data_IF_805968198553
#
_entry.id   IF_805968198553
#
_cell.length_a   1.000
_cell.length_b   1.000
_cell.length_c   1.000
_cell.angle_alpha   90.00
_cell.angle_beta   90.00
_cell.angle_gamma   90.00
#
_symmetry.space_group_name_H-M   'P 1'
#
loop_
_entity.id
_entity.type
_entity.pdbx_description
1 polymer ?
#
# COMPACT_ATOMS: atom_id res chain seq x y z
N UNK A 1 -9.05 1.56 -3.89
CA UNK A 1 -8.53 0.73 -5.35
C UNK A 1 -8.78 -0.03 -5.54
N UNK A 2 -8.68 -0.92 -6.61
CA UNK A 2 -9.43 -2.24 -7.09
C UNK A 2 -8.76 -2.86 -8.25
N UNK A 3 -7.99 -4.43 -7.49
CA UNK A 3 -7.19 -4.96 -8.08
C UNK A 3 -7.53 -6.41 -8.17
N UNK A 4 -6.84 -7.74 -9.35
CA UNK A 4 -7.39 -8.68 -9.76
C UNK A 4 -6.19 -9.62 -8.69
N UNK A 5 -7.14 -10.47 -7.95
CA UNK A 5 -6.12 -11.13 -7.11
C UNK A 5 -6.33 -12.58 -6.59
N UNK A 6 -5.90 -13.53 -6.42
CA UNK A 6 -5.77 -14.81 -6.15
C UNK A 6 -5.45 -15.26 -5.00
N UNK A 7 -5.85 -14.61 -3.75
CA UNK A 7 -5.85 -14.50 -2.65
C UNK A 7 -7.14 -15.54 -1.98
N UNK A 8 -7.14 -16.23 -1.17
CA UNK A 8 -8.53 -17.08 -0.38
C UNK A 8 -8.10 -18.16 0.16
N UNK A 9 -8.77 -18.79 1.06
CA UNK A 9 -8.63 -19.66 2.20
C UNK A 9 -8.77 -21.16 1.06
N UNK A 10 -10.10 -20.92 0.23
CA UNK A 10 -10.40 -21.91 -0.77
C UNK A 10 -9.14 -22.43 -1.80
N UNK A 11 -9.58 -23.41 -2.76
CA UNK A 11 -8.41 -23.75 -3.54
C UNK A 11 -8.94 -22.84 -4.88
N UNK A 12 -10.59 -23.01 -4.70
CA UNK A 12 -10.85 -22.42 -6.45
C UNK A 12 -11.10 -20.83 -6.12
N UNK A 13 -10.81 -20.10 -4.69
CA UNK A 13 -10.29 -18.74 -4.86
C UNK A 13 -9.00 -18.70 -5.55
N UNK A 14 -8.35 -18.98 -5.03
CA UNK A 14 -6.45 -19.17 -5.33
C UNK A 14 -6.45 -19.79 -6.85
N UNK A 15 -7.29 -20.13 -7.56
CA UNK A 15 -7.45 -21.10 -8.96
C UNK A 15 -8.61 -20.02 -10.28
N UNK A 16 -9.32 -19.56 -9.27
CA UNK A 16 -10.32 -18.59 -10.26
C UNK A 16 -9.77 -17.16 -10.13
N UNK A 17 -9.30 -16.77 -8.92
CA UNK A 17 -9.09 -15.52 -8.25
C UNK A 17 -10.50 -14.11 -8.96
N UNK A 18 -9.99 -13.41 -8.24
CA UNK A 18 -11.07 -12.19 -7.76
C UNK A 18 -11.24 -10.91 -7.54
N UNK A 19 -12.20 -10.25 -7.71
CA UNK A 19 -11.56 -7.94 -7.36
C UNK A 19 -11.35 -8.43 -5.67
N UNK A 20 -10.20 -7.44 -5.53
CA UNK A 20 -9.99 -7.06 -4.52
C UNK A 20 -10.11 -5.38 -4.34
N UNK A 21 -10.91 -4.96 -3.60
CA UNK A 21 -11.27 -3.63 -3.01
C UNK A 21 -10.08 -3.21 -1.84
N UNK A 22 -8.94 -2.34 -1.85
CA UNK A 22 -8.06 -1.92 -0.93
C UNK A 22 -8.27 -0.55 -0.83
N UNK A 23 -8.44 0.39 0.41
CA UNK A 23 -8.69 1.35 1.25
C UNK A 23 -7.12 1.21 1.89
N UNK A 24 -6.57 2.96 1.37
CA UNK A 24 -5.56 2.59 2.28
C UNK A 24 -5.18 4.61 2.91
N UNK A 25 -5.31 4.65 4.23
CA UNK A 25 -5.42 5.76 4.87
C UNK A 25 -4.16 5.83 5.85
N UNK A 26 -3.13 7.14 5.80
CA UNK A 26 -2.30 7.48 5.78
C UNK A 26 -2.26 8.57 7.08
N UNK A 27 -1.57 8.87 8.06
CA UNK A 27 -1.77 9.74 8.89
C UNK A 27 -0.54 10.42 9.43
N UNK A 28 -0.09 11.40 8.60
CA UNK A 28 1.17 12.05 8.45
C UNK A 28 1.42 13.14 8.38
N UNK A 29 1.68 14.02 9.17
CA UNK A 29 2.19 16.04 9.12
C UNK A 29 2.09 16.44 7.26
N UNK A 30 1.00 16.94 7.13
CA UNK A 30 0.93 17.28 6.18
C UNK A 30 1.10 19.08 5.70
N UNK A 31 1.86 19.64 7.14
CA UNK A 31 1.87 21.29 6.74
C UNK A 31 2.91 21.97 5.76
N UNK A 32 3.83 21.33 5.69
CA UNK A 32 4.78 21.64 4.98
C UNK A 32 4.33 21.60 3.06
N UNK A 33 3.75 20.16 3.11
CA UNK A 33 3.54 20.08 2.00
C UNK A 33 2.43 21.14 1.26
N UNK A 34 1.63 21.31 2.05
CA UNK A 34 0.23 22.04 1.93
C UNK A 34 0.77 23.78 1.83
N UNK A 35 1.62 24.25 2.59
CA UNK A 35 2.10 25.37 2.55
C UNK A 35 3.27 25.78 1.56
N UNK A 36 3.93 24.61 0.84
CA UNK A 36 5.01 25.34 -0.25
C UNK A 36 4.23 24.23 -1.50
N UNK A 37 3.56 23.51 -1.64
CA UNK A 37 2.87 22.88 -3.03
C UNK A 37 4.42 21.89 -3.20
N UNK A 38 5.07 21.20 -2.79
CA UNK A 38 6.04 20.63 -3.10
C UNK A 38 6.01 19.02 -3.01
N UNK A 39 5.60 18.34 -3.83
CA UNK A 39 6.21 16.80 -4.15
C UNK A 39 6.92 16.41 -3.28
N UNK A 40 8.28 16.58 -3.09
CA UNK A 40 9.40 16.38 -1.79
C UNK A 40 9.23 16.72 -0.37
N UNK A 41 7.69 16.89 -0.32
CA UNK A 41 7.68 17.43 1.28
C UNK A 41 5.85 16.56 1.55
N UNK A 42 5.72 15.44 0.97
CA UNK A 42 4.77 14.81 1.26
C UNK A 42 5.57 13.19 0.98
N UNK A 43 4.31 12.25 1.42
CA UNK A 43 4.85 10.95 0.79
C UNK A 43 3.90 10.96 -0.68
N UNK A 44 4.33 10.70 -2.23
CA UNK A 44 3.76 10.20 -3.08
C UNK A 44 2.82 9.60 -3.01
N UNK A 45 1.54 9.38 -3.41
CA UNK A 45 0.49 8.11 -3.40
C UNK A 45 0.54 7.51 -4.74
N UNK A 46 1.04 7.97 -5.33
CA UNK A 46 1.59 6.92 -6.68
C UNK A 46 2.47 5.94 -6.36
N UNK A 47 3.08 6.05 -5.63
CA UNK A 47 4.22 5.03 -4.84
C UNK A 47 3.38 4.09 -3.89
N UNK A 48 2.55 4.76 -3.32
CA UNK A 48 2.15 4.12 -2.35
C UNK A 48 0.62 2.99 -3.21
N UNK A 49 0.50 3.15 -4.32
CA UNK A 49 -0.47 2.63 -4.92
C UNK A 49 0.23 1.51 -5.55
N UNK A 50 1.85 1.84 -6.31
CA UNK A 50 2.04 0.76 -7.07
C UNK A 50 2.66 0.12 -6.22
N UNK A 51 3.19 -0.21 -4.81
CA UNK A 51 3.28 -1.07 -3.60
C UNK A 51 2.49 -1.60 -3.72
N UNK A 52 1.05 -1.18 -3.24
CA UNK A 52 0.04 -2.02 -2.68
C UNK A 52 -0.71 -2.87 -3.64
N UNK A 53 -0.09 -2.16 -5.25
CA UNK A 53 -0.93 -3.12 -6.24
C UNK A 53 0.22 -4.46 -6.58
N UNK A 54 1.82 -4.56 -6.43
CA UNK A 54 2.35 -5.61 -6.57
C UNK A 54 2.14 -6.69 -5.18
N UNK A 55 1.60 -6.11 -3.82
CA UNK A 55 1.19 -7.15 -3.03
C UNK A 55 0.14 -8.03 -3.55
N UNK A 56 -0.79 -7.16 -3.87
CA UNK A 56 -2.25 -7.63 -4.58
C UNK A 56 -2.31 -8.86 -5.63
N UNK A 57 -1.64 -8.33 -6.54
CA UNK A 57 -1.77 -9.32 -7.61
C UNK A 57 -0.60 -9.78 -7.61
N UNK A 58 0.07 -9.78 -6.28
CA UNK A 58 1.48 -11.27 -6.12
C UNK A 58 0.87 -12.50 -5.91
N UNK A 59 1.73 -12.95 -5.21
CA UNK A 59 1.77 -14.41 -4.69
C UNK A 59 0.49 -14.37 -3.75
N UNK A 60 -0.50 -15.80 -4.06
CA UNK A 60 -1.73 -16.13 -3.40
C UNK A 60 -1.19 -16.05 -2.04
N UNK A 61 -2.13 -15.71 -1.13
CA UNK A 61 -2.27 -15.85 0.13
C UNK A 61 -3.85 -16.46 0.69
N UNK A 62 -3.10 -16.89 1.91
CA UNK A 62 -4.55 -17.55 2.02
C UNK A 62 -5.97 -17.03 2.99
N UNK A 63 -5.19 -15.53 3.94
CA UNK A 63 -5.87 -14.33 4.31
C UNK A 63 -5.81 -13.08 3.85
N UNK A 64 -6.62 -12.39 3.81
CA UNK A 64 -6.65 -10.87 3.47
C UNK A 64 -6.18 -10.18 4.35
N UNK A 65 -6.37 -10.87 5.70
CA UNK A 65 -5.20 -9.96 6.74
C UNK A 65 -3.93 -10.29 6.03
N UNK A 66 -3.45 -11.30 6.45
CA UNK A 66 -1.96 -11.43 5.75
C UNK A 66 -1.68 -10.12 4.37
N UNK A 67 -2.67 -9.89 4.07
CA UNK A 67 -1.99 -9.02 2.50
C UNK A 67 -2.18 -7.52 2.71
N UNK A 68 -3.03 -7.61 3.71
CA UNK A 68 -3.21 -6.25 4.70
C UNK A 68 -2.09 -5.88 5.33
N UNK A 69 -1.57 -6.99 6.54
CA UNK A 69 0.04 -6.40 7.05
C UNK A 69 0.93 -6.41 5.77
N UNK A 70 0.74 -7.06 5.14
CA UNK A 70 2.45 -7.03 3.41
C UNK A 70 2.32 -5.37 3.45
N UNK A 71 0.50 -5.08 2.94
CA UNK A 71 0.79 -3.48 2.70
C UNK A 71 1.17 -2.55 3.94
N UNK A 72 0.57 -2.35 4.68
CA UNK A 72 0.96 -1.84 5.69
C UNK A 72 2.25 -1.95 6.26
N UNK A 73 2.81 -2.87 6.38
CA UNK A 73 4.16 -2.79 6.33
C UNK A 73 4.91 -2.47 5.49
N UNK A 74 4.51 -2.43 4.40
CA UNK A 74 5.13 -1.59 3.41
C UNK A 74 5.58 -0.53 3.08
N UNK A 75 4.20 -0.05 3.52
CA UNK A 75 3.79 1.64 3.49
C UNK A 75 4.25 2.44 4.24
N UNK A 76 4.80 1.59 5.94
CA UNK A 76 5.04 2.01 6.81
C UNK A 76 6.34 1.97 6.39
N UNK A 77 7.11 1.70 6.04
CA UNK A 77 8.33 1.60 5.42
C UNK A 77 8.63 2.77 4.81
N UNK A 78 7.55 3.16 3.51
CA UNK A 78 7.71 4.44 2.74
C UNK A 78 7.81 5.59 3.44
N UNK A 79 7.00 5.55 4.71
CA UNK A 79 6.57 6.58 5.42
C UNK A 79 7.96 7.06 6.58
N UNK A 80 8.25 5.74 6.95
CA UNK A 80 9.58 5.92 7.98
C UNK A 80 10.81 6.46 6.95
N UNK A 81 11.27 5.68 5.63
CA UNK A 81 12.51 6.67 5.05
C UNK A 81 11.82 7.78 4.93
N UNK A 82 10.59 8.46 4.50
CA UNK A 82 10.45 9.99 4.44
C UNK A 82 10.55 10.50 5.49
N UNK A 83 10.19 10.55 6.90
CA UNK A 83 10.36 11.11 7.77
C UNK A 83 11.46 11.05 8.10
N UNK A 84 12.59 10.08 7.65
CA UNK A 84 14.15 10.08 7.70
C UNK A 84 14.91 10.74 6.94
N UNK A 85 14.91 10.75 5.54
CA UNK A 85 15.61 11.42 4.67
C UNK A 85 14.94 13.18 4.56
N UNK A 86 14.31 13.39 5.40
CA UNK A 86 13.47 14.79 6.10
C UNK A 86 14.80 15.26 6.62
N UNK A 87 15.71 14.35 7.61
CA UNK A 87 16.38 15.07 8.79
C UNK A 87 17.82 15.12 8.44
N UNK A 88 18.26 14.85 7.48
CA UNK A 88 19.57 15.60 6.93
C UNK A 88 19.23 16.89 5.74
#
# INVERSE_FOLDING_TARGET
MQFYGYHGALEEERRIGQRFDVDVSLILDLYRAGSTDRLDQTVNYADVYTKVKEIVEGPPCALIEHVAEKIAETVCKIILWFANAGCM
#
